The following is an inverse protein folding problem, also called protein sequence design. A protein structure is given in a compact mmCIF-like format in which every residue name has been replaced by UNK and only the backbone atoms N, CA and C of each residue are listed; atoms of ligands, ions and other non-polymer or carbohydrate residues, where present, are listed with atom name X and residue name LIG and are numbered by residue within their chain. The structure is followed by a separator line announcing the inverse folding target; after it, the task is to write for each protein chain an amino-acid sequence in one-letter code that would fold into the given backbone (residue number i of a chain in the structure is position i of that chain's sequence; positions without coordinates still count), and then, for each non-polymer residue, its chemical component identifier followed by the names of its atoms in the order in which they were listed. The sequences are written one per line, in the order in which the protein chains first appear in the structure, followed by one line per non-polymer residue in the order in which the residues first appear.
data_IF_169047051070
#
_entry.id   IF_169047051070
#
_cell.length_a   1.000
_cell.length_b   1.000
_cell.length_c   1.000
_cell.angle_alpha   90.00
_cell.angle_beta   90.00
_cell.angle_gamma   90.00
#
_symmetry.space_group_name_H-M   'P 1'
#
loop_
_entity.id
_entity.type
_entity.pdbx_description
1 polymer ?
#
# COMPACT_ATOMS: atom_id res chain seq x y z
N UNK A 1 -5.76 0.72 -3.18
CA UNK A 1 -6.48 1.79 -3.91
C UNK A 1 -7.73 1.45 -3.79
N UNK A 2 -8.46 0.52 -4.17
CA UNK A 2 -9.75 0.21 -3.98
C UNK A 2 -10.41 0.23 -2.56
N UNK A 3 -9.55 -0.23 -1.48
CA UNK A 3 -10.11 -0.48 -0.09
C UNK A 3 -10.23 1.05 0.39
N UNK A 4 -9.22 2.15 0.25
CA UNK A 4 -8.83 2.99 0.38
C UNK A 4 -9.86 4.11 0.05
N UNK A 5 -10.55 3.87 -1.44
CA UNK A 5 -11.46 4.63 -1.96
C UNK A 5 -12.67 4.42 -1.43
N UNK A 6 -12.94 2.93 -0.82
CA UNK A 6 -14.54 2.96 -0.38
C UNK A 6 -14.34 3.05 0.78
N UNK A 7 -13.70 3.49 1.98
CA UNK A 7 -13.19 3.23 3.01
C UNK A 7 -13.36 4.87 3.34
N UNK A 8 -12.59 5.77 2.48
CA UNK A 8 -13.14 7.08 2.33
C UNK A 8 -14.30 7.33 2.18
N UNK A 9 -14.89 6.76 0.73
CA UNK A 9 -16.09 7.41 0.69
C UNK A 9 -17.27 6.66 1.63
N UNK A 10 -17.43 5.68 2.37
CA UNK A 10 -17.97 4.91 3.11
C UNK A 10 -17.84 5.47 4.47
N UNK A 11 -16.98 5.47 5.20
CA UNK A 11 -16.61 5.90 6.34
C UNK A 11 -16.84 8.05 6.71
N UNK A 12 -16.00 8.57 5.38
CA UNK A 12 -15.53 9.67 5.76
C UNK A 12 -16.24 10.81 4.70
N UNK A 13 -16.93 10.07 4.08
CA UNK A 13 -18.03 11.05 2.99
C UNK A 13 -17.08 11.39 1.78
N UNK A 14 -15.78 11.24 1.45
CA UNK A 14 -15.19 11.40 0.54
C UNK A 14 -15.52 11.32 -0.93
N UNK A 15 -16.19 12.10 -1.88
CA UNK A 15 -16.17 12.21 -3.22
C UNK A 15 -15.30 11.93 -3.98
N UNK A 16 -15.10 10.66 -4.19
CA UNK A 16 -14.70 10.40 -5.71
C UNK A 16 -15.06 10.45 -7.06
N UNK A 17 -14.61 10.80 -7.99
CA UNK A 17 -15.07 11.19 -9.47
C UNK A 17 -14.73 10.08 -10.62
N UNK A 18 -15.92 10.29 -10.84
CA UNK A 18 -16.08 8.06 -11.82
C UNK A 18 -14.77 7.97 -12.65
N UNK A 19 -13.88 9.44 -13.23
CA UNK A 19 -12.65 8.68 -13.65
C UNK A 19 -11.62 8.35 -12.91
N UNK A 20 -11.50 8.79 -11.38
CA UNK A 20 -10.47 7.53 -10.47
C UNK A 20 -10.96 6.43 -10.47
N UNK A 21 -11.67 6.23 -10.19
CA UNK A 21 -12.79 4.69 -10.02
C UNK A 21 -12.33 4.43 -11.94
N UNK A 22 -12.67 4.31 -12.17
CA UNK A 22 -12.31 3.99 -13.90
C UNK A 22 -10.74 3.48 -13.99
N UNK A 23 -9.59 4.70 -13.15
CA UNK A 23 -7.92 4.18 -13.28
C UNK A 23 -7.77 3.40 -12.11
N UNK A 24 -8.78 3.36 -11.50
CA UNK A 24 -8.38 2.31 -10.05
C UNK A 24 -8.98 1.09 -10.62
N UNK A 25 -10.05 0.71 -10.80
CA UNK A 25 -10.25 -0.53 -11.79
C UNK A 25 -8.79 -1.00 -12.76
N UNK A 26 -9.10 -0.14 -13.93
CA UNK A 26 -7.94 -0.71 -14.64
C UNK A 26 -6.53 -0.90 -13.96
N UNK A 27 -6.02 -0.09 -13.28
CA UNK A 27 -4.89 -0.29 -12.52
C UNK A 27 -4.81 -1.71 -11.98
N UNK A 28 -5.96 -2.24 -11.23
CA UNK A 28 -6.41 -3.20 -10.90
C UNK A 28 -7.04 -4.69 -11.04
N UNK A 29 -7.28 -4.22 -12.00
CA UNK A 29 -7.79 -5.20 -13.76
C UNK A 29 -6.34 -5.75 -14.24
N UNK A 30 -5.16 -4.72 -14.62
CA UNK A 30 -4.28 -5.00 -15.27
C UNK A 30 -3.19 -5.67 -14.25
N UNK A 31 -3.19 -5.44 -13.02
CA UNK A 31 -2.42 -5.72 -12.32
C UNK A 31 -2.64 -7.52 -11.96
N UNK A 32 -4.05 -7.73 -11.88
CA UNK A 32 -4.60 -9.14 -11.47
C UNK A 32 -4.06 -9.83 -13.05
N UNK A 33 -4.32 -9.77 -14.08
CA UNK A 33 -4.70 -10.14 -15.15
C UNK A 33 -2.60 -10.42 -15.43
N UNK A 34 -1.73 -9.42 -14.98
CA UNK A 34 -0.38 -9.88 -15.21
C UNK A 34 0.15 -10.85 -13.82
N UNK A 35 -0.68 -11.02 -12.93
CA UNK A 35 0.01 -11.90 -11.95
C UNK A 35 -0.82 -13.14 -12.63
N UNK A 36 -1.86 -13.37 -12.85
CA UNK A 36 -2.73 -14.64 -13.30
C UNK A 36 -1.88 -15.44 -14.89
N UNK A 37 -1.30 -14.17 -15.32
CA UNK A 37 -0.73 -14.76 -16.45
C UNK A 37 0.67 -15.25 -16.26
N UNK A 38 1.33 -15.26 -15.56
CA UNK A 38 2.16 -15.43 -14.37
C UNK A 38 1.98 -16.83 -13.46
N UNK A 39 1.30 -17.05 -13.88
CA UNK A 39 0.70 -18.06 -12.52
C UNK A 39 0.58 -19.71 -13.33
N UNK A 40 1.89 -20.40 -12.87
CA UNK A 40 1.63 -21.67 -13.63
C UNK A 40 0.66 -22.77 -12.73
N UNK A 41 -0.43 -23.72 -13.21
CA UNK A 41 -0.97 -24.36 -13.35
C UNK A 41 -0.79 -24.87 -11.78
N UNK A 42 0.97 -25.56 -11.68
CA UNK A 42 1.08 -25.95 -10.68
C UNK A 42 0.67 -24.78 -9.21
N UNK A 43 1.07 -23.98 -9.79
CA UNK A 43 0.99 -22.88 -8.24
C UNK A 43 -0.42 -22.44 -7.72
N UNK A 44 -1.32 -22.48 -9.60
CA UNK A 44 -2.68 -22.56 -8.99
C UNK A 44 -3.18 -23.43 -8.06
N UNK A 45 -2.89 -24.95 -8.50
CA UNK A 45 -3.58 -26.40 -7.95
C UNK A 45 -2.50 -25.95 -6.29
N UNK A 46 -1.18 -25.43 -6.04
CA UNK A 46 -0.94 -25.11 -4.29
C UNK A 46 -1.83 -23.95 -3.64
N UNK A 47 -2.42 -22.88 -4.30
CA UNK A 47 -3.07 -21.97 -3.89
C UNK A 47 -4.64 -22.60 -3.49
N UNK A 48 -5.19 -23.46 -3.89
CA UNK A 48 -5.80 -24.42 -3.82
C UNK A 48 -6.19 -25.23 -2.56
N UNK A 49 -5.38 -25.35 -1.86
CA UNK A 49 -4.55 -25.90 -0.69
C UNK A 49 -5.95 -25.92 0.12
N UNK A 50 -6.35 -26.56 1.25
CA UNK A 50 -7.70 -26.67 1.88
C UNK A 50 -8.12 -25.14 2.74
N UNK A 51 -7.09 -24.51 2.81
CA UNK A 51 -7.70 -22.82 3.52
C UNK A 51 -7.83 -21.66 2.47
N UNK A 52 -7.70 -21.74 1.09
CA UNK A 52 -7.91 -20.64 0.29
C UNK A 52 -9.40 -19.88 0.73
N UNK A 53 -10.32 -19.97 0.88
CA UNK A 53 -10.78 -18.76 1.40
C UNK A 53 -10.30 -17.96 2.40
N UNK A 54 -10.21 -18.96 3.73
CA UNK A 54 -9.69 -17.93 4.98
C UNK A 54 -9.04 -17.22 4.71
N UNK A 55 -7.52 -17.51 3.57
CA UNK A 55 -6.27 -16.75 3.00
C UNK A 55 -6.86 -15.40 2.66
N UNK A 56 -7.75 -16.09 1.58
CA UNK A 56 -8.31 -14.58 0.62
C UNK A 56 -9.14 -13.72 1.64
N UNK A 57 -10.22 -14.01 2.65
CA UNK A 57 -10.72 -13.86 3.63
C UNK A 57 -9.44 -12.55 4.58
N UNK A 58 -8.90 -13.35 4.99
CA UNK A 58 -7.50 -12.46 5.71
C UNK A 58 -7.15 -11.77 4.76
N UNK A 59 -6.48 -11.65 3.93
CA UNK A 59 -6.26 -10.83 2.49
C UNK A 59 -7.27 -9.87 2.56
N UNK A 60 -8.41 -9.74 2.25
CA UNK A 60 -9.73 -9.16 2.04
C UNK A 60 -9.61 -8.15 3.37
N UNK A 61 -9.66 -8.52 4.40
CA UNK A 61 -9.63 -8.01 5.76
C UNK A 61 -8.13 -6.98 6.34
N UNK A 62 -7.04 -7.55 5.60
CA UNK A 62 -5.67 -6.99 6.04
C UNK A 62 -6.19 -5.40 4.81
N UNK A 63 -6.60 -5.90 3.59
CA UNK A 63 -6.62 -4.46 3.07
C UNK A 63 -7.99 -3.20 3.35
N UNK A 64 -8.58 -3.95 3.78
CA UNK A 64 -10.00 -3.27 4.43
C UNK A 64 -9.50 -2.37 5.64
N UNK A 65 -8.48 -2.74 6.46
CA UNK A 65 -8.11 -2.03 7.42
C UNK A 65 -6.61 -1.31 6.83
N UNK A 66 -6.03 -1.80 5.96
CA UNK A 66 -4.99 -0.91 5.33
C UNK A 66 -5.98 0.56 4.81
N UNK A 67 -7.01 0.11 4.35
CA UNK A 67 -7.74 1.30 3.77
C UNK A 67 -8.81 2.37 4.69
N UNK A 68 -9.11 1.60 6.10
CA UNK A 68 -9.84 2.42 6.74
C UNK A 68 -8.26 3.18 7.11
N UNK A 69 -7.42 2.77 7.77
CA UNK A 69 -6.04 3.34 8.49
C UNK A 69 -5.73 4.85 7.39
N UNK A 70 -5.70 4.43 5.98
CA UNK A 70 -5.19 5.49 5.64
C UNK A 70 -6.30 6.63 5.17
N UNK A 71 -7.43 6.62 4.93
CA UNK A 71 -8.74 7.17 5.32
C UNK A 71 -8.65 7.96 6.56
N UNK A 72 -8.43 7.44 7.32
CA UNK A 72 -8.33 7.89 8.93
C UNK A 72 -7.15 9.17 9.27
N UNK A 73 -6.15 8.79 8.58
CA UNK A 73 -4.98 9.87 8.31
C UNK A 73 -5.28 10.96 7.74
N UNK A 74 -5.99 10.56 6.13
CA UNK A 74 -6.75 11.92 5.84
C UNK A 74 -7.65 13.05 6.47
N UNK A 75 -8.37 11.79 6.86
CA UNK A 75 -9.12 13.05 7.95
C UNK A 75 -8.72 13.73 9.18
N UNK A 76 -7.97 13.33 9.83
CA UNK A 76 -7.32 13.67 10.56
C UNK A 76 -6.25 14.75 10.15
N UNK A 77 -5.74 14.65 9.20
CA UNK A 77 -4.94 15.98 8.39
C UNK A 77 -5.65 17.13 8.19
N UNK A 78 -6.62 16.64 7.46
CA UNK A 78 -8.20 17.75 7.01
C UNK A 78 -8.88 18.33 8.42
N UNK A 79 -9.08 17.99 9.19
CA UNK A 79 -9.65 18.02 10.75
C UNK A 79 -9.03 19.12 11.54
N UNK A 80 -7.47 18.82 11.79
CA UNK A 80 -6.49 19.27 12.59
C UNK A 80 -5.20 19.83 11.15
N UNK A 81 -5.53 20.55 11.04
CA UNK A 81 -4.07 21.08 10.03
C UNK A 81 -3.27 21.84 10.69
N UNK A 82 -3.34 21.58 12.36
CA UNK A 82 -1.96 22.16 12.59
C UNK A 82 -0.92 21.22 13.38
N UNK A 83 -1.86 19.85 13.50
CA UNK A 83 -1.20 18.45 14.00
C UNK A 83 0.20 17.83 12.83
N UNK A 84 1.71 17.63 13.13
CA UNK A 84 2.48 18.26 12.16
C UNK A 84 2.71 15.98 11.54
N UNK A 85 3.18 16.15 10.64
CA UNK A 85 3.38 14.89 9.78
C UNK A 85 3.32 13.22 10.71
N UNK A 86 4.91 14.11 11.28
CA UNK A 86 5.63 13.51 12.68
C UNK A 86 4.62 12.94 14.06
N UNK A 87 3.47 14.10 14.27
CA UNK A 87 3.14 13.53 15.35
C UNK A 87 2.08 12.57 15.15
N UNK A 88 1.46 12.65 14.12
CA UNK A 88 0.65 11.21 13.31
C UNK A 88 1.52 10.01 13.24
N UNK A 89 2.19 10.17 12.91
CA UNK A 89 3.76 8.89 12.55
C UNK A 89 3.86 8.34 14.08
N UNK A 90 4.50 9.55 15.16
CA UNK A 90 4.62 9.10 16.28
C UNK A 90 3.68 8.62 17.23
N UNK A 91 2.53 9.02 16.91
CA UNK A 91 1.23 8.19 17.95
C UNK A 91 1.27 6.69 17.16
N UNK A 92 0.93 6.89 15.58
CA UNK A 92 0.78 5.55 15.39
C UNK A 92 2.00 4.34 15.68
N UNK A 93 3.43 4.87 15.93
CA UNK A 93 4.23 4.32 16.10
C UNK A 93 3.81 3.51 17.76
N UNK A 94 3.82 4.70 18.58
CA UNK A 94 3.53 4.21 19.68
C UNK A 94 2.74 3.29 19.82
N UNK A 95 1.58 3.35 19.44
CA UNK A 95 0.41 2.73 19.41
C UNK A 95 0.62 1.19 19.46
N UNK A 96 0.57 1.22 17.90
CA UNK A 96 1.47 0.08 17.30
C UNK A 96 2.56 -0.79 18.20
N UNK A 97 3.30 -0.11 18.27
CA UNK A 97 4.10 -0.66 19.26
C UNK A 97 4.05 -1.38 20.80
N UNK A 98 2.86 -0.51 21.21
CA UNK A 98 2.41 -1.38 22.44
C UNK A 98 1.56 -2.48 22.22
N UNK A 99 0.72 -2.72 21.06
CA UNK A 99 0.23 -3.73 20.67
C UNK A 99 0.80 -4.71 20.12
N UNK A 100 2.05 -4.97 19.21
CA UNK A 100 2.39 -5.36 18.84
C UNK A 100 3.66 -6.16 19.82
N UNK A 101 3.93 -5.49 20.86
CA UNK A 101 4.57 -6.10 22.42
C UNK A 101 3.62 -6.99 22.78
N UNK A 102 2.28 -6.13 23.59
CA UNK A 102 1.16 -7.07 24.40
C UNK A 102 1.21 -8.64 23.32
N UNK A 103 0.85 -8.73 22.02
CA UNK A 103 0.49 -9.84 21.36
C UNK A 103 1.99 -10.76 21.43
N UNK A 104 2.77 -10.08 20.85
CA UNK A 104 4.17 -10.89 20.74
C UNK A 104 4.67 -11.81 22.69
N UNK A 105 4.53 -11.01 23.41
CA UNK A 105 4.95 -11.42 24.60
C UNK A 105 3.87 -11.89 25.36
N UNK A 106 2.53 -11.56 25.28
CA UNK A 106 1.44 -11.98 26.22
C UNK A 106 0.71 -12.60 26.00
N UNK A 107 0.73 -13.30 24.51
CA UNK A 107 -0.12 -14.75 24.26
C UNK A 107 0.77 -16.09 24.45
N UNK A 108 0.30 -17.03 24.66
CA UNK A 108 0.30 -18.05 25.35
C UNK A 108 1.31 -19.33 24.44
N UNK A 109 0.56 -18.62 23.12
CA UNK A 109 0.99 -18.92 22.07
C UNK A 109 2.01 -18.57 20.94
N UNK A 110 2.51 -16.95 21.28
CA UNK A 110 3.45 -15.90 20.49
C UNK A 110 4.85 -16.68 20.68
N UNK A 111 5.72 -16.38 20.41
CA UNK A 111 6.99 -16.81 19.71
C UNK A 111 7.86 -15.55 20.40
N UNK A 112 7.71 -14.86 20.89
CA UNK A 112 8.14 -13.59 21.27
C UNK A 112 9.42 -13.49 21.76
N UNK A 113 9.49 -14.85 22.86
CA UNK A 113 10.69 -15.04 23.99
C UNK A 113 11.73 -15.89 22.84
N UNK A 114 11.70 -16.69 21.80
CA UNK A 114 11.99 -17.37 20.77
C UNK A 114 13.17 -16.07 20.04
N UNK A 115 12.00 -15.67 19.48
CA UNK A 115 12.38 -14.58 18.68
C UNK A 115 13.58 -13.77 19.06
N UNK A 116 13.45 -13.53 20.26
CA UNK A 116 14.34 -12.92 20.86
C UNK A 116 15.73 -13.89 21.31
N UNK A 117 15.54 -14.98 21.92
CA UNK A 117 16.74 -15.90 21.89
C UNK A 117 17.21 -16.09 20.56
N UNK A 118 16.91 -16.51 19.40
CA UNK A 118 17.14 -16.20 18.16
C UNK A 118 18.11 -15.36 17.81
N UNK A 119 17.87 -14.17 18.15
CA UNK A 119 18.21 -12.77 17.76
C UNK A 119 19.66 -12.67 18.51
N UNK A 120 19.90 -13.34 19.91
CA UNK A 120 20.63 -13.77 21.04
C UNK A 120 21.84 -14.20 19.94
N UNK A 121 21.11 -15.30 20.36
CA UNK A 121 21.93 -16.47 19.04
C UNK A 121 22.79 -16.16 17.90
N UNK A 122 22.37 -15.63 17.30
CA UNK A 122 22.58 -15.21 15.79
C UNK A 122 22.98 -14.02 15.74
N UNK A 123 23.21 -12.82 15.98
CA UNK A 123 23.95 -11.45 16.21
C UNK A 123 23.72 -10.96 14.69
N UNK A 124 23.78 -11.90 13.84
CA UNK A 124 24.09 -10.84 12.66
C UNK A 124 22.71 -10.98 11.87
N UNK A 125 21.54 -11.55 12.54
CA UNK A 125 20.17 -11.68 12.07
C UNK A 125 19.27 -10.42 12.89
N UNK A 126 20.29 -9.87 14.09
CA UNK A 126 20.00 -9.15 14.95
C UNK A 126 19.89 -7.47 14.36
N UNK A 127 21.74 -7.45 13.87
CA UNK A 127 22.11 -6.38 12.62
C UNK A 127 21.11 -6.30 11.84
N UNK A 128 20.88 -7.59 11.02
CA UNK A 128 20.27 -7.02 9.21
C UNK A 128 18.40 -6.97 10.02
N UNK A 129 17.99 -7.39 11.21
CA UNK A 129 16.39 -6.33 11.39
C UNK A 129 16.93 -5.17 11.58
N UNK A 130 17.84 -4.72 12.61
CA UNK A 130 18.16 -3.28 13.13
C UNK A 130 18.28 -2.35 11.78
N UNK A 131 19.47 -2.85 10.13
CA UNK A 131 19.44 -2.34 9.60
C UNK A 131 18.00 -1.90 8.23
N UNK A 132 17.13 -3.11 8.41
CA UNK A 132 15.70 -3.44 7.83
C UNK A 132 15.02 -2.45 8.84
N UNK A 133 15.31 -2.10 9.88
CA UNK A 133 14.38 -1.32 10.56
C UNK A 133 14.93 0.19 10.32
N UNK A 134 15.83 0.80 10.30
CA UNK A 134 16.61 1.86 10.07
C UNK A 134 16.21 2.72 9.13
N UNK A 135 16.33 1.45 7.64
CA UNK A 135 15.86 1.88 6.62
C UNK A 135 14.18 2.36 6.43
N UNK A 136 13.26 1.30 7.28
CA UNK A 136 11.99 1.61 7.23
C UNK A 136 11.70 2.59 7.82
N UNK A 137 12.49 2.91 8.75
CA UNK A 137 12.12 4.24 9.31
C UNK A 137 12.69 5.95 8.52
N UNK A 138 13.35 5.33 7.98
CA UNK A 138 14.02 6.26 7.09
C UNK A 138 12.71 6.60 5.96
N UNK A 139 12.10 5.66 5.42
CA UNK A 139 11.41 5.03 4.61
C UNK A 139 9.80 5.97 4.97
N UNK A 140 9.35 5.52 6.42
CA UNK A 140 8.25 6.02 7.09
C UNK A 140 8.33 7.95 6.95
N UNK A 141 9.37 8.11 7.08
CA UNK A 141 9.20 10.00 6.98
C UNK A 141 8.89 10.24 5.78
N UNK A 142 9.09 9.29 4.58
CA UNK A 142 8.56 9.95 3.11
C UNK A 142 7.42 9.97 3.17
N UNK A 143 6.91 8.12 3.93
CA UNK A 143 5.51 8.22 3.40
C UNK A 143 4.52 9.36 4.46
N UNK A 144 4.72 9.23 5.13
CA UNK A 144 4.01 10.73 6.36
C UNK A 144 4.08 11.83 5.66
N UNK A 145 5.26 12.50 5.54
CA UNK A 145 5.45 13.94 4.16
C UNK A 145 4.11 13.77 3.09
N UNK A 146 4.37 12.43 2.69
CA UNK A 146 3.49 12.36 1.33
C UNK A 146 2.03 12.30 1.56
N UNK A 147 2.15 11.66 2.47
CA UNK A 147 0.38 11.77 3.40
C UNK A 147 0.18 12.67 3.51
N UNK A 148 0.48 13.77 4.63
CA UNK A 148 0.14 14.94 4.99
C UNK A 148 0.11 16.13 3.54
N UNK A 149 0.92 16.08 2.68
CA UNK A 149 1.17 16.93 1.63
C UNK A 149 0.44 16.92 0.56
N UNK A 150 0.21 15.16 0.23
CA UNK A 150 -0.79 15.07 -1.43
C UNK A 150 -1.95 14.08 -0.69
N UNK A 151 -2.02 13.92 0.47
CA UNK A 151 -3.18 12.58 0.35
C UNK A 151 -2.92 11.07 0.20
N UNK A 152 -3.55 10.48 0.91
CA UNK A 152 -3.62 8.60 1.22
C UNK A 152 -3.68 8.22 0.02
N UNK A 153 -4.20 8.62 -0.54
CA UNK A 153 -4.72 7.84 -2.26
C UNK A 153 -3.50 8.15 -3.33
N UNK A 154 -2.53 9.35 -2.98
CA UNK A 154 -1.51 9.30 -4.21
C UNK A 154 -0.08 8.72 -3.27
N UNK A 155 -0.17 8.78 -1.87
CA UNK A 155 0.66 7.57 -1.60
C UNK A 155 0.71 6.24 -2.18
N UNK A 156 -0.47 6.01 -2.08
CA UNK A 156 -0.89 4.31 -2.46
C UNK A 156 -0.37 4.57 -4.14
N UNK A 157 -0.20 5.26 -4.58
CA UNK A 157 -0.68 5.61 -6.11
C UNK A 157 1.24 5.00 -6.30
N UNK A 158 2.12 6.15 -5.80
CA UNK A 158 3.16 5.96 -5.93
C UNK A 158 3.22 4.54 -5.50
N UNK A 159 3.21 4.41 -4.28
CA UNK A 159 3.53 2.79 -4.27
C UNK A 159 3.60 2.03 -4.84
N UNK A 160 2.61 1.87 -5.29
CA UNK A 160 1.69 0.66 -6.67
C UNK A 160 2.58 1.17 -7.32
N UNK A 161 3.05 1.99 -8.53
CA UNK A 161 3.27 2.27 -9.37
C UNK A 161 5.02 2.12 -9.03
N UNK A 162 5.72 2.09 -7.99
CA UNK A 162 6.83 1.65 -7.52
C UNK A 162 6.77 0.31 -7.48
N UNK A 163 6.19 -0.59 -7.08
CA UNK A 163 6.20 -2.44 -7.07
C UNK A 163 5.74 -2.91 -8.58
N UNK A 164 5.33 -2.20 -9.37
CA UNK A 164 4.84 -3.00 -10.50
C UNK A 164 6.01 -2.24 -11.52
N UNK A 165 7.00 -1.05 -11.25
CA UNK A 165 7.67 -1.08 -12.07
C UNK A 165 8.79 -2.25 -11.76
N UNK A 166 9.26 -2.24 -10.45
CA UNK A 166 9.42 -3.40 -9.68
C UNK A 166 9.44 -4.95 -10.58
N UNK A 167 8.18 -5.10 -10.51
CA UNK A 167 7.90 -6.27 -10.99
C UNK A 167 8.37 -6.35 -12.46
N UNK A 168 8.15 -5.43 -13.35
CA UNK A 168 8.41 -5.13 -14.73
C UNK A 168 10.10 -5.69 -14.83
N UNK A 169 10.62 -4.80 -14.09
CA UNK A 169 12.03 -4.95 -14.39
C UNK A 169 12.60 -6.03 -14.04
N UNK A 170 12.22 -6.57 -12.57
CA UNK A 170 12.56 -7.83 -12.62
C UNK A 170 11.98 -8.75 -13.50
N UNK A 171 10.94 -9.27 -13.76
CA UNK A 171 10.47 -10.15 -14.85
C UNK A 171 11.51 -9.94 -16.35
N UNK A 172 11.99 -8.91 -16.42
CA UNK A 172 12.93 -8.01 -17.85
C UNK A 172 14.48 -9.18 -17.61
N UNK A 173 14.72 -8.68 -16.30
CA UNK A 173 15.91 -8.92 -15.94
C UNK A 173 15.85 -10.51 -15.80
N UNK A 174 14.84 -11.23 -15.13
CA UNK A 174 15.12 -12.67 -14.98
C UNK A 174 14.79 -13.59 -16.71
N UNK A 175 15.53 -12.94 -17.42
CA UNK A 175 15.31 -13.37 -19.09
C UNK A 175 14.14 -14.24 -19.51
N UNK A 176 12.79 -13.85 -18.56
CA UNK A 176 11.74 -14.38 -19.31
C UNK A 176 10.88 -13.97 -20.27
N UNK A 177 11.12 -13.53 -21.25
CA UNK A 177 10.27 -12.70 -22.25
C UNK A 177 8.84 -12.80 -22.22
N UNK A 178 8.35 -11.66 -21.63
CA UNK A 178 7.20 -11.15 -21.39
C UNK A 178 6.19 -11.93 -22.34
N UNK A 179 5.17 -12.34 -21.96
CA UNK A 179 3.99 -12.79 -22.92
C UNK A 179 3.32 -11.36 -23.43
N UNK A 180 2.61 -11.37 -24.75
CA UNK A 180 2.00 -10.42 -25.32
C UNK A 180 0.74 -9.94 -24.31
N UNK A 181 0.26 -11.23 -23.62
CA UNK A 181 -0.59 -11.06 -22.70
C UNK A 181 -0.19 -10.10 -21.51
N UNK A 182 0.74 -10.32 -21.13
CA UNK A 182 1.41 -9.37 -19.62
C UNK A 182 2.21 -7.52 -20.56
N UNK A 183 2.48 -8.18 -21.71
CA UNK A 183 2.51 -6.32 -22.08
C UNK A 183 1.22 -5.58 -22.08
N UNK A 184 0.19 -6.21 -22.92
CA UNK A 184 -1.12 -5.74 -22.57
C UNK A 184 -1.73 -5.10 -21.15
N UNK A 185 -1.19 -6.07 -20.26
CA UNK A 185 -1.19 -5.71 -18.88
C UNK A 185 -0.51 -4.22 -18.29
N UNK A 186 0.69 -4.44 -18.78
CA UNK A 186 1.27 -3.59 -18.56
C UNK A 186 0.79 -2.49 -18.74
N UNK A 187 0.87 -2.18 -20.25
CA UNK A 187 0.10 -1.12 -20.82
C UNK A 187 -1.05 -0.66 -20.10
N UNK A 188 -1.87 -1.45 -19.70
CA UNK A 188 -3.16 -0.99 -19.05
C UNK A 188 -3.39 -0.40 -17.38
N UNK A 189 -1.90 -0.75 -17.34
CA UNK A 189 -1.77 -0.57 -15.67
C UNK A 189 -1.38 1.01 -15.87
N UNK A 190 -0.18 1.06 -16.94
CA UNK A 190 0.09 2.55 -17.03
C UNK A 190 -0.72 3.51 -17.66
N UNK A 191 -1.69 3.52 -18.78
CA UNK A 191 -2.33 3.86 -18.65
C UNK A 191 -3.51 4.93 -17.70
N UNK A 192 -3.92 3.47 -17.21
CA UNK A 192 -4.58 3.48 -15.86
C UNK A 192 -3.73 4.83 -14.63
N UNK A 193 -2.71 4.45 -14.71
CA UNK A 193 -2.23 5.61 -13.79
C UNK A 193 -1.19 6.80 -14.12
N UNK A 194 -1.19 6.93 -15.49
CA UNK A 194 -0.69 8.24 -16.25
C UNK A 194 -2.41 8.98 -15.89
N UNK A 195 -3.58 8.14 -16.60
CA UNK A 195 -4.80 9.18 -16.46
C UNK A 195 -5.11 9.63 -14.94
N UNK A 196 -4.73 8.92 -14.17
CA UNK A 196 -5.01 9.23 -12.57
C UNK A 196 -3.89 10.84 -12.54
N UNK A 197 -2.91 10.13 -12.79
CA UNK A 197 -2.00 11.73 -12.29
C UNK A 197 -2.55 12.73 -13.23
N UNK A 198 -3.17 12.59 -14.74
CA UNK A 198 -3.25 13.56 -15.15
C UNK A 198 -4.44 14.10 -14.63
N UNK A 199 -5.50 13.58 -14.40
CA UNK A 199 -6.65 14.06 -13.56
C UNK A 199 -6.29 14.86 -12.18
N UNK A 200 -5.29 14.46 -11.52
CA UNK A 200 -4.68 15.00 -10.32
C UNK A 200 -4.29 16.26 -10.77
N UNK A 201 -3.19 16.68 -11.70
CA UNK A 201 -3.07 17.83 -12.44
C UNK A 201 -3.98 18.73 -13.15
N UNK A 202 -4.74 17.94 -13.49
CA UNK A 202 -6.26 19.28 -13.89
C UNK A 202 -6.76 19.83 -12.56
N UNK A 203 -7.37 18.45 -11.46
CA UNK A 203 -8.05 19.44 -10.72
C UNK A 203 -6.70 20.31 -9.77
N UNK A 204 -5.54 20.14 -9.53
CA UNK A 204 -4.83 21.60 -9.16
C UNK A 204 -4.74 22.51 -10.20
N UNK A 205 -4.86 22.61 -11.07
CA UNK A 205 -4.18 23.87 -11.79
C UNK A 205 -6.49 24.38 -11.60
N UNK A 206 -7.32 23.76 -12.05
CA UNK A 206 -8.52 24.73 -11.59
C UNK A 206 -8.46 25.01 -9.69
N UNK A 207 -7.81 24.58 -8.97
CA UNK A 207 -8.11 25.36 -8.04
C UNK A 207 -7.10 26.37 -8.39
N UNK A 208 -6.05 26.38 -8.25
CA UNK A 208 -5.04 27.71 -8.73
C UNK A 208 -5.82 28.52 -9.21
N UNK A 209 -6.33 28.26 -10.20
CA UNK A 209 -7.21 29.54 -11.56
C UNK A 209 -8.01 29.85 -10.16
N UNK A 210 -8.97 29.17 -9.72
CA UNK A 210 -10.35 29.61 -8.54
C UNK A 210 -9.50 30.57 -7.47
N UNK A 211 -8.69 30.42 -6.89
CA UNK A 211 -7.83 31.08 -5.90
C UNK A 211 -6.88 32.33 -6.21
N UNK A 212 -6.59 32.37 -7.84
CA UNK A 212 -6.38 33.59 -8.72
C UNK A 212 -7.42 34.59 -9.13
N UNK A 213 -9.02 34.25 -8.94
CA UNK A 213 -9.95 34.74 -9.02
C UNK A 213 -10.63 35.27 -8.33
N UNK A 214 -10.38 34.83 -7.02
CA UNK A 214 -10.80 35.47 -5.82
C UNK A 214 -10.17 36.26 -4.99
#
# INVERSE_FOLDING_TARGET
MIPVMLMGTLVYGIRYTLPEYICTLLVAGGVSTFALSKTSSKTISKLAHPNAPLGYGLCFLNLAFDGFTNATQDSIAVRYPKTSAWDIMLGMNLWGTMYNMIFMFGWSNASGYEAVQFCRQHPEAAWDIFMYCLCGAVGQNFIFLTISRFGSLTNTTITTTRKFVSIVISSLLSGNPLSSKQWSSVAMVFSGLSYQIYLKWMRRQRLQKKRKST
#
